data_IF_006153945317
#
_entry.id   IF_006153945317
#
_cell.length_a   1.000
_cell.length_b   1.000
_cell.length_c   1.000
_cell.angle_alpha   90.00
_cell.angle_beta   90.00
_cell.angle_gamma   90.00
#
_symmetry.space_group_name_H-M   'P 1'
#
loop_
_entity.id
_entity.type
_entity.pdbx_description
1 polymer ?
#
# COMPACT_ATOMS: atom_id res chain seq x y z
N UNK A 1 52.05 -2.14 59.71
CA UNK A 1 51.08 -2.13 58.75
C UNK A 1 51.05 -2.36 57.32
N UNK A 2 50.80 -3.72 56.88
CA UNK A 2 50.42 -4.01 56.12
C UNK A 2 49.36 -4.20 55.29
N UNK A 3 49.77 -3.33 53.62
CA UNK A 3 48.58 -3.04 52.47
C UNK A 3 48.60 -4.08 51.84
N UNK A 4 47.20 -4.43 51.65
CA UNK A 4 46.50 -5.75 50.86
C UNK A 4 46.41 -5.34 50.08
N UNK A 5 46.73 -6.31 48.61
CA UNK A 5 46.75 -6.39 47.39
C UNK A 5 44.99 -6.53 47.32
N UNK A 6 44.51 -5.35 46.02
CA UNK A 6 42.71 -5.54 45.77
C UNK A 6 43.23 -7.22 44.78
N UNK A 7 42.17 -8.03 44.95
CA UNK A 7 41.52 -9.03 44.55
C UNK A 7 40.82 -8.42 43.09
N UNK A 8 41.60 -8.50 41.75
CA UNK A 8 40.90 -8.51 40.63
C UNK A 8 39.56 -9.44 40.33
N UNK A 9 38.60 -9.40 40.02
CA UNK A 9 37.94 -10.45 39.47
C UNK A 9 37.41 -10.11 38.11
N UNK A 10 37.83 -11.77 37.50
CA UNK A 10 37.68 -11.10 35.97
C UNK A 10 36.44 -10.62 35.78
N UNK A 11 35.59 -10.01 34.36
CA UNK A 11 34.28 -9.84 34.19
C UNK A 11 33.83 -11.00 33.56
N UNK A 12 32.68 -11.19 34.07
CA UNK A 12 31.88 -12.87 33.54
C UNK A 12 31.00 -12.45 32.28
N UNK A 13 31.79 -13.29 31.20
CA UNK A 13 31.32 -13.27 29.53
C UNK A 13 29.46 -13.34 30.03
N UNK A 14 28.85 -12.44 29.14
CA UNK A 14 27.35 -12.99 29.50
C UNK A 14 27.17 -14.29 28.33
N UNK A 15 26.63 -15.77 28.25
CA UNK A 15 26.45 -16.80 27.49
C UNK A 15 25.39 -15.96 26.64
N UNK A 16 25.49 -15.71 25.63
CA UNK A 16 24.37 -15.53 24.44
C UNK A 16 24.11 -16.84 24.65
N UNK A 17 23.28 -17.86 24.53
CA UNK A 17 22.28 -18.95 23.94
C UNK A 17 21.32 -18.68 22.75
N UNK A 18 21.57 -18.85 21.84
CA UNK A 18 21.23 -18.71 20.83
C UNK A 18 19.66 -18.96 20.85
N UNK A 19 18.56 -18.14 21.05
CA UNK A 19 17.29 -18.16 20.68
C UNK A 19 16.64 -18.67 19.54
N UNK A 20 16.94 -20.40 19.07
CA UNK A 20 16.07 -20.49 17.85
C UNK A 20 14.51 -20.49 18.05
N UNK A 21 13.47 -19.68 17.67
CA UNK A 21 12.54 -19.75 17.02
C UNK A 21 11.90 -21.01 16.98
N UNK A 22 10.54 -21.98 17.29
CA UNK A 22 10.39 -22.85 17.39
C UNK A 22 10.18 -23.20 15.16
N UNK A 23 10.90 -22.96 14.44
CA UNK A 23 10.28 -23.73 13.07
C UNK A 23 9.19 -25.02 13.34
N UNK A 24 8.05 -24.32 13.77
CA UNK A 24 7.07 -25.66 12.72
C UNK A 24 7.00 -25.85 11.92
N UNK A 25 7.49 -26.72 11.35
CA UNK A 25 7.44 -26.63 9.74
C UNK A 25 6.03 -27.47 9.17
N UNK A 26 5.05 -27.13 9.25
CA UNK A 26 3.86 -27.76 8.87
C UNK A 26 2.97 -26.99 7.79
N UNK A 27 2.92 -27.11 6.82
CA UNK A 27 1.85 -27.28 5.55
C UNK A 27 1.54 -25.59 5.46
N UNK A 28 1.98 -25.20 4.31
CA UNK A 28 1.49 -24.06 3.87
C UNK A 28 -0.13 -23.97 3.49
N UNK A 29 -0.78 -23.55 4.19
CA UNK A 29 -2.56 -23.24 4.00
C UNK A 29 -2.88 -23.78 2.59
N UNK A 30 -3.28 -24.34 1.90
CA UNK A 30 -3.93 -24.03 0.17
C UNK A 30 -4.43 -22.55 0.51
N UNK A 31 -4.48 -22.15 -0.65
CA UNK A 31 -4.56 -20.77 -0.90
C UNK A 31 -5.94 -20.37 -1.18
N UNK A 32 -6.31 -19.58 -0.42
CA UNK A 32 -7.72 -19.18 -0.07
C UNK A 32 -8.31 -18.96 -1.20
N UNK A 33 -9.53 -19.58 -1.60
CA UNK A 33 -10.18 -19.61 -3.36
C UNK A 33 -10.83 -17.94 -3.08
N UNK A 34 -10.90 -17.22 -2.11
CA UNK A 34 -11.18 -16.11 -2.47
C UNK A 34 -10.22 -15.16 -1.67
N UNK A 35 -10.01 -13.94 -2.88
CA UNK A 35 -9.13 -13.08 -2.95
C UNK A 35 -9.07 -11.95 -1.64
N UNK A 36 -8.18 -11.10 -0.98
CA UNK A 36 -8.42 -10.34 0.15
C UNK A 36 -9.48 -10.05 0.88
N UNK A 37 -9.55 -9.97 2.06
CA UNK A 37 -10.93 -9.69 2.61
C UNK A 37 -10.85 -8.51 3.36
N UNK A 38 -11.89 -7.76 4.21
CA UNK A 38 -12.20 -6.60 5.47
C UNK A 38 -12.90 -6.45 5.71
N UNK A 39 -13.73 -7.12 7.04
CA UNK A 39 -14.70 -7.39 7.54
C UNK A 39 -15.97 -7.96 7.14
N UNK A 40 -15.69 -9.11 5.86
CA UNK A 40 -16.32 -10.02 5.42
C UNK A 40 -16.62 -9.17 3.30
N UNK A 41 -16.18 -8.12 3.18
CA UNK A 41 -15.86 -7.35 2.36
C UNK A 41 -14.73 -7.75 1.08
N UNK A 42 -15.34 -8.14 0.25
CA UNK A 42 -14.17 -8.41 -1.16
C UNK A 42 -13.21 -7.35 -1.19
N UNK A 43 -11.68 -6.96 -1.23
CA UNK A 43 -10.91 -6.12 -1.79
C UNK A 43 -10.74 -6.24 -2.86
N UNK A 44 -11.69 -6.08 -3.97
CA UNK A 44 -11.88 -6.81 -5.28
C UNK A 44 -12.16 -7.63 -5.62
N UNK A 45 -12.70 -8.01 -7.43
CA UNK A 45 -13.04 -9.67 -7.26
C UNK A 45 -11.62 -10.04 -7.69
N UNK A 46 -11.54 -11.73 -7.16
CA UNK A 46 -10.19 -12.33 -7.56
C UNK A 46 -9.30 -12.40 -8.46
N UNK A 47 -10.21 -11.46 -9.81
CA UNK A 47 -9.42 -11.34 -11.01
C UNK A 47 -9.08 -9.66 -11.28
N UNK A 48 -9.00 -8.80 -10.45
CA UNK A 48 -8.88 -7.46 -10.33
C UNK A 48 -7.50 -7.62 -10.47
N UNK A 49 -6.83 -6.48 -10.97
CA UNK A 49 -5.71 -5.97 -11.40
C UNK A 49 -4.55 -6.10 -10.21
N UNK A 50 -5.47 -6.10 -8.60
CA UNK A 50 -5.02 -5.28 -7.64
C UNK A 50 -4.26 -7.08 -7.09
N UNK A 51 -5.71 -7.99 -7.59
CA UNK A 51 -5.22 -9.64 -6.64
C UNK A 51 -5.00 -10.38 -7.82
N UNK A 52 -4.31 -9.79 -8.95
CA UNK A 52 -3.55 -10.61 -10.15
C UNK A 52 -1.96 -11.00 -9.86
N UNK A 53 -1.77 -12.17 -9.65
CA UNK A 53 0.15 -12.15 -10.01
C UNK A 53 0.87 -12.22 -10.94
N UNK A 54 1.94 -11.06 -10.86
CA UNK A 54 2.47 -10.94 -12.16
C UNK A 54 3.96 -11.08 -12.05
N UNK A 55 3.98 -12.53 -11.36
CA UNK A 55 5.34 -13.42 -11.15
C UNK A 55 6.31 -13.85 -12.98
N UNK A 56 5.16 -13.97 -13.15
CA UNK A 56 5.07 -14.61 -15.01
C UNK A 56 5.32 -13.59 -16.44
N UNK A 57 4.99 -12.63 -15.53
CA UNK A 57 5.07 -11.03 -16.89
C UNK A 57 6.21 -11.37 -17.51
N UNK A 58 6.30 -10.49 -18.99
CA UNK A 58 7.46 -10.42 -19.43
C UNK A 58 7.87 -8.40 -18.85
N UNK A 59 9.24 -8.42 -18.91
CA UNK A 59 9.80 -7.40 -18.40
C UNK A 59 9.67 -6.21 -19.29
N UNK A 60 9.05 -5.18 -18.27
CA UNK A 60 8.19 -3.77 -19.79
C UNK A 60 9.72 -3.35 -20.18
N UNK A 61 9.28 -2.76 -21.70
CA UNK A 61 11.05 -2.23 -22.42
C UNK A 61 11.36 -1.13 -21.46
N UNK A 62 11.01 -0.42 -20.70
CA UNK A 62 11.57 1.07 -20.31
C UNK A 62 11.87 0.45 -19.01
N UNK A 63 11.55 -0.67 -18.49
CA UNK A 63 11.96 -1.22 -16.83
C UNK A 63 13.71 -0.57 -16.32
N UNK A 64 14.74 -0.85 -17.06
CA UNK A 64 15.74 -0.05 -16.61
C UNK A 64 15.79 1.15 -16.64
N UNK A 65 14.89 2.45 -17.15
CA UNK A 65 15.21 3.57 -17.86
C UNK A 65 14.08 4.29 -16.21
N UNK A 66 12.79 3.67 -16.17
CA UNK A 66 12.20 3.71 -15.18
C UNK A 66 12.68 3.47 -13.36
N UNK A 67 13.71 2.65 -13.29
CA UNK A 67 14.27 2.66 -11.93
C UNK A 67 15.43 3.44 -12.37
N UNK A 68 16.15 3.61 -12.90
CA UNK A 68 17.13 5.15 -13.01
C UNK A 68 16.28 6.46 -12.58
N UNK A 69 15.55 6.70 -13.39
CA UNK A 69 14.62 7.67 -13.07
C UNK A 69 13.86 7.78 -11.07
N UNK A 70 13.73 6.58 -11.23
CA UNK A 70 13.23 6.78 -9.69
C UNK A 70 14.33 6.54 -8.53
N UNK A 71 15.80 6.19 -9.03
CA UNK A 71 16.51 5.92 -8.09
C UNK A 71 16.88 4.39 -7.87
N UNK A 72 17.91 3.62 -8.70
CA UNK A 72 18.48 2.50 -8.78
C UNK A 72 19.17 1.95 -7.77
N UNK A 73 19.90 3.02 -6.81
CA UNK A 73 20.46 2.55 -5.71
C UNK A 73 20.27 3.50 -4.31
N UNK A 74 18.68 4.01 -4.47
CA UNK A 74 17.95 3.87 -3.38
C UNK A 74 17.41 3.12 -2.67
N UNK A 75 17.17 3.08 -1.60
CA UNK A 75 16.29 1.99 -0.43
C UNK A 75 14.76 1.86 -0.47
N UNK A 76 14.43 1.11 -0.61
CA UNK A 76 12.82 1.11 -0.16
C UNK A 76 12.76 1.28 0.96
N UNK A 77 11.51 2.02 1.39
CA UNK A 77 10.67 2.59 2.64
C UNK A 77 9.50 1.87 3.00
N UNK A 78 9.24 1.03 4.25
CA UNK A 78 7.97 0.73 4.42
C UNK A 78 7.52 1.70 5.53
N UNK A 79 6.30 2.61 4.63
CA UNK A 79 5.84 3.89 5.53
C UNK A 79 4.58 3.95 6.06
N UNK A 80 4.79 3.27 7.09
CA UNK A 80 3.64 2.60 8.24
C UNK A 80 4.34 1.70 8.92
N UNK A 81 3.63 1.87 10.23
CA UNK A 81 4.58 1.09 11.62
C UNK A 81 3.42 1.19 13.18
N UNK A 82 4.23 0.84 13.92
CA UNK A 82 3.76 1.05 15.32
C UNK A 82 4.21 2.19 15.78
N UNK A 83 3.47 2.80 17.00
CA UNK A 83 3.78 4.28 17.28
C UNK A 83 3.69 5.48 16.99
N UNK A 84 4.22 7.07 16.89
CA UNK A 84 4.26 7.49 16.14
C UNK A 84 5.35 8.29 15.55
N UNK A 85 4.85 9.14 14.23
CA UNK A 85 5.61 10.25 14.00
C UNK A 85 5.96 11.34 13.47
N UNK A 86 5.84 12.55 13.96
CA UNK A 86 5.71 14.14 13.94
C UNK A 86 4.73 14.15 14.51
N UNK A 87 4.32 13.19 15.33
CA UNK A 87 3.04 13.96 16.26
C UNK A 87 2.07 12.70 16.07
N UNK A 88 1.77 11.92 15.19
CA UNK A 88 0.48 11.16 14.50
C UNK A 88 1.24 9.78 14.59
N UNK A 89 0.32 9.12 14.11
CA UNK A 89 0.14 7.44 13.64
C UNK A 89 1.02 6.94 12.26
N UNK A 90 1.81 6.18 12.11
CA UNK A 90 2.87 5.97 10.70
C UNK A 90 2.24 5.10 9.34
N UNK A 91 1.76 5.81 8.68
CA UNK A 91 0.95 4.91 7.68
C UNK A 91 -0.90 5.43 7.13
N UNK A 92 -0.85 5.29 6.65
CA UNK A 92 -3.12 5.63 6.35
C UNK A 92 -3.69 4.28 7.14
N UNK A 93 -4.15 5.08 7.87
CA UNK A 93 -5.23 4.51 8.76
C UNK A 93 -6.44 4.46 7.82
N UNK A 94 -7.43 3.19 8.02
CA UNK A 94 -9.05 3.14 7.39
C UNK A 94 -10.10 3.06 8.75
N UNK A 95 -11.48 3.12 8.32
CA UNK A 95 -12.17 3.09 9.11
C UNK A 95 -13.38 1.98 8.70
N UNK A 96 -13.72 1.00 9.37
CA UNK A 96 -14.98 -0.18 9.27
C UNK A 96 -16.09 0.33 9.81
N UNK A 97 -17.00 0.58 9.00
CA UNK A 97 -18.41 1.26 9.25
C UNK A 97 -19.81 -0.30 9.18
N UNK A 98 -20.93 -0.10 9.43
CA UNK A 98 -22.11 -0.69 9.15
C UNK A 98 -22.88 1.44 8.60
N UNK A 99 -22.96 1.28 7.22
CA UNK A 99 -23.34 3.04 6.93
C UNK A 99 -24.66 2.90 7.25
N UNK A 100 -25.46 2.43 7.50
CA UNK A 100 -26.64 2.38 7.87
C UNK A 100 -26.63 3.55 9.59
N UNK A 101 -25.71 3.46 10.16
CA UNK A 101 -25.32 3.45 12.15
C UNK A 101 -24.56 4.95 11.84
N UNK A 102 -23.65 5.60 11.01
CA UNK A 102 -22.89 6.57 10.76
C UNK A 102 -23.40 7.53 10.13
N UNK A 103 -23.30 8.81 10.30
CA UNK A 103 -23.80 9.96 9.64
C UNK A 103 -22.87 9.97 8.21
N UNK A 104 -24.00 10.38 7.56
CA UNK A 104 -23.59 10.71 5.86
C UNK A 104 -23.65 12.34 5.55
N UNK A 105 -22.37 12.47 4.88
CA UNK A 105 -22.01 13.84 4.94
C UNK A 105 -22.05 14.42 2.92
N UNK A 106 -22.50 14.80 2.80
CA UNK A 106 -21.81 15.86 1.27
C UNK A 106 -21.06 16.48 1.62
N UNK A 107 -19.49 16.01 0.97
CA UNK A 107 -18.59 16.61 1.33
C UNK A 107 -18.60 17.78 -0.18
N UNK A 108 -17.52 19.19 0.51
CA UNK A 108 -17.29 19.89 -0.80
C UNK A 108 -15.72 19.90 -1.24
N UNK A 109 -15.90 19.15 -2.41
CA UNK A 109 -14.30 18.92 -2.89
C UNK A 109 -13.75 20.58 -4.11
N UNK A 110 -12.65 20.32 -3.81
CA UNK A 110 -11.34 21.15 -4.88
C UNK A 110 -11.59 20.69 -6.33
N UNK A 111 -11.49 19.56 -6.34
CA UNK A 111 -11.79 18.85 -7.58
C UNK A 111 -13.13 18.53 -8.41
N UNK A 112 -14.14 19.09 -7.87
CA UNK A 112 -15.46 18.80 -7.99
C UNK A 112 -15.76 17.94 -9.33
N UNK A 113 -14.89 18.14 -10.24
CA UNK A 113 -15.63 17.43 -11.58
C UNK A 113 -14.59 16.14 -12.00
N UNK A 114 -13.86 15.45 -11.04
CA UNK A 114 -13.18 14.46 -10.69
C UNK A 114 -13.48 13.76 -9.29
N UNK A 115 -14.49 14.12 -8.65
CA UNK A 115 -14.87 13.64 -7.43
C UNK A 115 -16.29 12.79 -7.24
N UNK A 116 -16.63 11.87 -7.17
CA UNK A 116 -17.75 11.34 -6.65
C UNK A 116 -18.84 12.26 -5.79
N UNK A 117 -19.96 12.50 -6.54
CA UNK A 117 -20.68 13.65 -5.29
C UNK A 117 -21.36 13.01 -3.55
N UNK A 118 -20.86 11.49 -3.19
CA UNK A 118 -21.43 11.29 -2.13
C UNK A 118 -22.53 10.70 -2.19
N UNK A 119 -23.54 10.70 -1.12
CA UNK A 119 -22.69 11.41 0.56
C UNK A 119 -21.78 9.89 0.88
N UNK A 120 -20.76 10.77 2.18
CA UNK A 120 -19.55 10.09 2.53
C UNK A 120 -19.68 9.79 3.83
N UNK A 121 -20.45 8.22 4.32
CA UNK A 121 -20.72 7.31 5.66
C UNK A 121 -18.88 7.58 6.85
N UNK A 122 -19.04 8.95 6.70
CA UNK A 122 -17.70 9.36 8.10
C UNK A 122 -18.27 9.19 9.50
N UNK A 123 -17.76 8.25 10.01
CA UNK A 123 -18.27 8.23 11.33
C UNK A 123 -17.62 9.72 12.48
N UNK A 124 -18.49 10.07 13.34
CA UNK A 124 -18.03 10.86 14.56
C UNK A 124 -16.32 10.61 14.82
N UNK A 125 -15.47 10.22 15.14
CA UNK A 125 -14.11 10.16 15.44
C UNK A 125 -13.47 9.62 14.09
N UNK A 126 -13.46 10.00 13.36
CA UNK A 126 -12.96 8.92 12.06
C UNK A 126 -10.99 8.70 11.93
N UNK A 127 -10.93 7.44 11.72
CA UNK A 127 -9.35 7.67 11.82
C UNK A 127 -8.56 8.29 10.43
N UNK A 128 -7.98 9.66 10.84
CA UNK A 128 -7.70 10.15 9.56
C UNK A 128 -6.33 10.57 9.58
N UNK A 129 -5.70 9.92 8.07
CA UNK A 129 -3.85 10.49 7.88
C UNK A 129 -3.62 11.25 8.76
N UNK A 130 -2.37 10.83 9.32
CA UNK A 130 -1.33 12.06 10.07
C UNK A 130 -0.40 12.55 8.72
N UNK A 131 -0.36 13.97 8.66
CA UNK A 131 0.65 14.41 7.70
C UNK A 131 0.23 15.73 7.19
N UNK A 132 0.18 15.18 5.91
CA UNK A 132 -0.10 16.79 4.62
C UNK A 132 -1.89 16.32 4.05
N UNK A 133 -1.46 15.05 3.55
CA UNK A 133 -2.97 14.38 2.86
C UNK A 133 -4.19 13.90 3.91
N UNK A 134 -4.49 13.57 4.82
CA UNK A 134 -5.40 13.67 5.60
C UNK A 134 -6.36 13.19 5.17
N UNK A 135 -5.61 11.73 4.63
CA UNK A 135 -7.03 10.43 4.16
C UNK A 135 -7.84 10.31 4.80
N UNK A 136 -8.99 9.73 4.45
CA UNK A 136 -9.96 9.30 5.21
C UNK A 136 -10.53 7.62 4.35
N UNK A 137 -10.58 6.79 4.63
CA UNK A 137 -10.70 5.91 3.75
C UNK A 137 -11.75 4.81 4.90
N UNK A 138 -12.87 4.68 4.24
CA UNK A 138 -14.33 4.11 4.67
C UNK A 138 -14.41 3.21 4.24
N UNK A 139 -14.79 1.75 5.06
CA UNK A 139 -15.30 0.33 3.90
C UNK A 139 -16.58 0.47 4.59
N UNK A 140 -17.72 0.57 4.14
CA UNK A 140 -19.35 0.29 4.55
C UNK A 140 -19.17 -1.00 4.25
N UNK A 141 -19.67 -1.85 5.51
CA UNK A 141 -20.03 -3.42 5.68
C UNK A 141 -20.92 -3.55 5.08
N UNK A 142 -21.73 -3.04 5.13
CA UNK A 142 -23.24 -3.63 4.81
C UNK A 142 -23.52 -3.31 3.41
N UNK A 143 -22.96 -2.89 2.70
CA UNK A 143 -23.12 -2.48 1.15
C UNK A 143 -21.74 -2.97 0.24
N UNK A 144 -20.77 -3.41 0.85
CA UNK A 144 -19.70 -3.43 0.80
C UNK A 144 -18.72 -2.33 -0.30
N UNK A 145 -19.18 -1.02 -0.07
CA UNK A 145 -18.35 0.59 -1.08
C UNK A 145 -17.17 0.73 0.14
N UNK A 146 -16.69 0.97 -0.91
CA UNK A 146 -15.19 1.66 -0.35
C UNK A 146 -15.37 3.49 -0.59
N UNK A 147 -15.27 4.14 0.29
CA UNK A 147 -15.06 5.56 0.59
C UNK A 147 -13.62 5.94 0.50
N UNK A 148 -12.76 7.06 -0.25
CA UNK A 148 -12.16 7.44 -0.14
C UNK A 148 -11.37 8.75 -0.33
N UNK A 149 -11.22 9.93 0.52
CA UNK A 149 -10.97 11.08 0.78
C UNK A 149 -9.62 11.78 0.75
N UNK A 150 -9.17 12.69 -0.13
CA UNK A 150 -8.10 13.32 0.41
C UNK A 150 -8.16 14.74 0.58
N UNK A 151 -7.46 15.21 1.45
CA UNK A 151 -6.82 16.55 2.08
C UNK A 151 -8.05 17.08 3.15
N UNK A 152 -8.94 16.25 3.36
CA UNK A 152 -9.93 16.37 4.40
C UNK A 152 -9.77 17.23 5.69
N UNK A 153 -10.89 18.07 5.53
CA UNK A 153 -11.10 18.61 7.08
C UNK A 153 -13.03 18.97 7.45
N UNK A 154 -12.65 19.46 8.50
CA UNK A 154 -14.11 19.42 8.87
C UNK A 154 -14.39 20.99 9.91
N UNK A 155 -14.86 21.63 9.30
CA UNK A 155 -15.32 22.97 9.68
C UNK A 155 -16.91 23.51 9.75
N UNK A 156 -17.13 24.18 10.78
CA UNK A 156 -18.61 24.36 11.07
C UNK A 156 -19.60 23.32 10.53
N UNK A 157 -19.34 22.14 10.57
CA UNK A 157 -20.08 21.10 9.98
C UNK A 157 -20.23 20.61 8.83
N UNK A 158 -19.47 21.23 8.15
CA UNK A 158 -19.33 20.95 6.81
C UNK A 158 -17.74 20.07 6.64
N UNK A 159 -17.74 18.88 5.98
CA UNK A 159 -16.49 18.51 5.39
C UNK A 159 -16.25 18.78 3.92
N UNK A 160 -14.50 19.29 3.78
CA UNK A 160 -14.34 19.59 2.52
C UNK A 160 -12.63 19.35 2.15
N UNK A 161 -12.39 18.88 1.04
CA UNK A 161 -11.58 18.47 1.09
C UNK A 161 -10.47 18.18 -0.75
N UNK A 162 -10.03 17.82 -0.78
CA UNK A 162 -9.31 17.84 -2.34
C UNK A 162 -10.27 16.83 -3.44
N UNK A 163 -10.01 15.81 -3.17
CA UNK A 163 -10.89 14.61 -4.36
C UNK A 163 -11.62 13.68 -2.94
N UNK A 164 -12.82 13.26 -3.53
CA UNK A 164 -13.49 11.85 -3.20
C UNK A 164 -13.85 11.01 -4.40
N UNK A 165 -13.71 9.49 -3.93
CA UNK A 165 -13.93 8.54 -5.01
C UNK A 165 -14.68 7.00 -4.22
N UNK A 166 -15.44 6.76 -4.93
CA UNK A 166 -16.34 5.61 -4.44
C UNK A 166 -16.01 4.85 -4.98
N UNK A 167 -15.92 3.54 -4.88
CA UNK A 167 -15.49 2.12 -5.04
C UNK A 167 -16.79 0.49 -4.69
N UNK A 168 -17.80 0.18 -5.44
CA UNK A 168 -18.14 -0.51 -5.63
C UNK A 168 -16.97 -2.26 -5.63
N UNK A 169 -16.56 -2.19 -4.41
CA UNK A 169 -15.57 -3.75 -4.28
C UNK A 169 -15.84 -4.73 -4.73
N UNK A 170 -17.44 -4.99 -5.12
CA UNK A 170 -17.91 -6.41 -5.73
C UNK A 170 -17.17 -6.22 -7.36
N UNK A 171 -16.78 -5.04 -7.67
CA UNK A 171 -16.66 -4.76 -9.13
C UNK A 171 -15.39 -4.51 -9.76
N UNK A 172 -15.09 -4.68 -11.02
CA UNK A 172 -14.17 -4.24 -11.50
C UNK A 172 -14.08 -3.12 -12.22
N UNK A 173 -14.88 -2.00 -11.89
CA UNK A 173 -15.37 -0.66 -12.57
C UNK A 173 -14.26 -0.09 -12.21
N UNK A 174 -13.60 0.66 -13.46
CA UNK A 174 -12.66 1.49 -13.31
C UNK A 174 -12.95 3.32 -13.35
N UNK A 175 -12.65 4.21 -12.78
CA UNK A 175 -13.28 5.94 -12.38
C UNK A 175 -13.03 5.91 -14.40
N UNK A 176 -13.79 7.12 -14.71
CA UNK A 176 -13.93 7.53 -15.76
C UNK A 176 -12.17 8.27 -16.26
N UNK A 177 -11.64 8.23 -17.80
CA UNK A 177 -10.99 8.31 -18.28
C UNK A 177 -10.52 9.85 -17.50
N UNK A 178 -9.15 10.03 -16.99
CA UNK A 178 -8.57 11.49 -16.73
C UNK A 178 -9.15 11.87 -15.05
N UNK A 179 -9.91 11.18 -14.54
CA UNK A 179 -10.31 11.58 -13.39
C UNK A 179 -9.70 10.80 -11.77
N UNK A 180 -8.85 12.13 -11.37
CA UNK A 180 -8.29 11.44 -10.26
C UNK A 180 -9.24 10.72 -8.85
N UNK A 181 -8.57 10.42 -7.76
CA UNK A 181 -9.10 9.78 -6.92
C UNK A 181 -8.38 10.16 -5.51
N UNK A 182 -8.75 9.74 -4.62
CA UNK A 182 -7.97 10.34 -3.35
C UNK A 182 -5.79 10.21 -3.04
N UNK A 183 -5.80 9.12 -4.25
CA UNK A 183 -4.66 9.06 -5.52
C UNK A 183 -4.09 9.43 -6.28
N UNK A 184 -3.37 10.18 -6.71
CA UNK A 184 -3.13 11.06 -7.72
C UNK A 184 -3.02 9.99 -9.31
N UNK A 185 -2.94 8.92 -9.09
CA UNK A 185 -3.12 8.00 -10.54
C UNK A 185 -4.69 7.14 -10.39
N UNK A 186 -5.48 7.77 -9.93
CA UNK A 186 -7.15 7.74 -10.12
C UNK A 186 -7.21 5.84 -9.67
N UNK A 187 -7.14 5.32 -8.95
CA UNK A 187 -6.72 4.33 -8.05
C UNK A 187 -6.82 3.95 -6.52
N UNK A 188 -7.79 3.06 -6.60
CA UNK A 188 -7.86 3.25 -4.69
C UNK A 188 -6.61 2.97 -4.12
N UNK A 189 -6.46 3.69 -2.90
CA UNK A 189 -5.49 3.40 -1.79
C UNK A 189 -5.42 2.00 -1.13
N UNK A 190 -7.07 1.49 -0.74
CA UNK A 190 -6.87 0.67 0.70
C UNK A 190 -6.77 -0.59 0.31
N UNK A 191 -7.12 -1.31 -0.94
CA UNK A 191 -6.72 -2.19 -1.86
C UNK A 191 -5.19 -2.63 -1.78
N UNK A 192 -4.31 -1.46 -1.81
CA UNK A 192 -2.96 -1.36 -2.53
C UNK A 192 -1.78 -1.54 -0.61
N UNK A 193 -3.00 -0.62 0.47
CA UNK A 193 -2.23 -0.80 2.14
C UNK A 193 -1.81 -2.32 2.27
N UNK A 194 -0.69 -2.58 2.70
CA UNK A 194 -0.16 -3.60 3.72
C UNK A 194 -0.73 -3.70 5.20
N UNK A 195 -1.73 -4.53 5.60
CA UNK A 195 -2.04 -4.37 6.69
C UNK A 195 -1.41 -6.04 7.78
N UNK A 196 -1.68 -4.90 8.89
CA UNK A 196 -0.91 -6.54 9.98
C UNK A 196 -2.38 -7.49 10.22
N UNK A 197 -3.40 -7.67 9.36
CA UNK A 197 -3.89 -8.76 9.55
C UNK A 197 -3.45 -9.83 9.00
N UNK A 198 -3.14 -9.45 7.76
CA UNK A 198 -2.39 -10.14 6.55
C UNK A 198 -1.28 -10.83 7.15
N UNK A 199 -0.66 -9.82 7.75
CA UNK A 199 0.90 -10.75 8.38
C UNK A 199 0.15 -11.80 9.32
N UNK A 200 -0.15 -11.87 10.20
CA UNK A 200 -1.07 -12.22 10.76
C UNK A 200 -1.61 -13.77 10.44
N UNK A 201 -2.36 -13.43 9.43
CA UNK A 201 -2.95 -14.62 8.35
C UNK A 201 -1.38 -15.65 7.69
N UNK A 202 -0.38 -14.60 7.36
CA UNK A 202 1.08 -15.30 6.90
C UNK A 202 1.24 -15.26 5.61
N UNK A 203 0.08 -14.50 4.73
CA UNK A 203 -0.25 -14.11 3.30
C UNK A 203 -0.64 -12.71 3.13
N UNK A 204 -0.42 -11.84 2.15
CA UNK A 204 -0.47 -10.97 1.28
C UNK A 204 -0.83 -11.67 -0.08
N UNK A 205 -2.40 -11.41 -0.55
CA UNK A 205 -2.45 -11.45 -1.80
C UNK A 205 -2.73 -10.42 -2.82
N UNK A 206 -2.23 -9.53 -2.46
CA UNK A 206 -2.41 -8.61 -3.82
C UNK A 206 -1.13 -7.64 -3.83
N UNK A 207 -1.33 -6.73 -4.84
CA UNK A 207 -0.18 -5.85 -5.25
C UNK A 207 -0.37 -4.63 -3.79
N UNK A 208 0.73 -4.23 -3.72
CA UNK A 208 1.11 -3.20 -2.66
C UNK A 208 1.37 -1.86 -3.44
N UNK A 209 0.54 -0.91 -2.85
CA UNK A 209 0.56 0.91 -3.16
C UNK A 209 2.28 1.29 -2.60
N UNK A 210 2.86 2.28 -3.69
CA UNK A 210 4.20 2.70 -3.78
C UNK A 210 4.09 3.89 -4.05
N UNK A 211 5.24 4.85 -3.94
CA UNK A 211 5.23 6.57 -4.19
C UNK A 211 6.11 6.28 -5.14
N UNK A 212 6.77 7.31 -5.55
CA UNK A 212 7.81 7.82 -6.39
C UNK A 212 7.82 9.58 -6.28
N UNK A 213 8.82 10.23 -6.86
CA UNK A 213 8.95 12.10 -6.93
C UNK A 213 8.46 12.40 -8.24
N UNK A 214 8.94 11.81 -8.99
CA UNK A 214 8.50 12.16 -10.42
C UNK A 214 7.94 11.18 -11.46
N UNK A 215 6.30 11.44 -11.64
CA UNK A 215 5.87 10.36 -12.37
C UNK A 215 5.91 11.40 -13.40
N UNK A 216 5.49 10.74 -15.11
CA UNK A 216 4.78 11.16 -16.31
C UNK A 216 4.13 10.26 -17.21
N UNK A 217 2.72 10.65 -17.46
CA UNK A 217 1.94 10.66 -17.97
C UNK A 217 1.04 8.96 -17.13
N UNK A 218 0.23 7.99 -17.51
CA UNK A 218 -0.48 6.78 -17.13
C UNK A 218 -0.33 5.90 -18.19
N UNK A 219 -0.65 4.88 -17.26
CA UNK A 219 -0.97 3.51 -18.10
C UNK A 219 -2.17 2.62 -17.15
N UNK A 220 -2.56 1.76 -18.27
CA UNK A 220 -3.80 0.95 -17.32
C UNK A 220 -3.22 0.64 -16.28
N UNK A 221 -3.91 -0.09 -15.46
CA UNK A 221 -5.73 0.65 -14.61
C UNK A 221 -5.04 1.97 -14.29
N UNK A 222 -4.43 2.92 -14.41
CA UNK A 222 -4.63 4.37 -13.64
C UNK A 222 -5.30 5.15 -14.92
N UNK A 223 -5.85 6.12 -14.13
CA UNK A 223 -6.97 6.63 -14.57
C UNK A 223 -6.62 8.38 -15.32
N UNK A 224 -5.69 8.57 -14.23
CA UNK A 224 -4.72 9.96 -14.29
C UNK A 224 -3.75 9.92 -13.89
N UNK A 225 -2.86 11.34 -14.24
CA UNK A 225 -1.59 11.96 -14.36
C UNK A 225 -1.33 13.09 -13.55
N UNK A 226 -0.18 13.14 -12.87
CA UNK A 226 0.58 14.59 -12.57
C UNK A 226 1.06 15.09 -13.43
N UNK A 227 1.70 14.69 -14.17
CA UNK A 227 2.53 15.47 -15.29
C UNK A 227 2.69 14.79 -16.65
N UNK A 228 2.76 15.20 -17.64
CA UNK A 228 2.76 15.13 -19.19
C UNK A 228 4.06 13.72 -19.43
N UNK A 229 3.26 12.90 -20.12
CA UNK A 229 3.90 11.80 -20.83
C UNK A 229 5.37 12.17 -20.90
N UNK A 230 6.73 11.78 -20.52
CA UNK A 230 7.87 11.68 -20.48
C UNK A 230 8.89 10.44 -20.69
N UNK A 231 9.98 10.52 -21.73
CA UNK A 231 10.39 9.05 -22.23
C UNK A 231 11.22 8.93 -20.84
N UNK A 232 11.07 7.60 -20.20
CA UNK A 232 12.17 7.39 -18.86
C UNK A 232 11.79 7.34 -17.78
N UNK A 233 10.91 8.14 -17.74
CA UNK A 233 10.10 8.38 -16.40
C UNK A 233 8.71 7.52 -16.06
N UNK A 234 8.72 7.55 -14.98
CA UNK A 234 7.60 5.93 -15.36
C UNK A 234 6.35 6.98 -15.21
N UNK A 235 5.26 6.19 -15.70
CA UNK A 235 3.73 6.67 -15.74
C UNK A 235 3.44 5.78 -14.51
N UNK A 236 2.17 6.86 -13.56
CA UNK A 236 0.97 6.40 -12.93
C UNK A 236 0.58 5.29 -13.38
N UNK A 237 0.54 4.10 -12.53
CA UNK A 237 -0.02 2.71 -12.93
C UNK A 237 1.05 1.57 -13.61
N UNK A 238 2.29 2.30 -13.48
CA UNK A 238 3.44 1.02 -13.73
C UNK A 238 3.41 0.21 -12.11
N UNK A 239 3.79 -0.99 -13.22
CA UNK A 239 3.94 -2.05 -11.92
C UNK A 239 5.28 -2.59 -12.03
N UNK A 240 5.48 -2.73 -10.86
CA UNK A 240 6.90 -3.76 -10.39
C UNK A 240 6.95 -4.30 -9.87
N UNK A 241 8.09 -5.80 -9.94
CA UNK A 241 8.03 -6.92 -8.98
C UNK A 241 9.66 -7.12 -8.84
N UNK A 242 10.13 -7.86 -7.71
CA UNK A 242 11.49 -8.30 -6.75
C UNK A 242 11.49 -8.83 -8.21
N UNK A 243 13.09 -8.94 -8.14
CA UNK A 243 13.54 -9.94 -9.86
C UNK A 243 13.15 -10.74 -9.27
N UNK A 244 13.07 -12.31 -10.11
CA UNK A 244 12.78 -13.79 -10.10
C UNK A 244 13.78 -14.32 -9.21
N UNK A 245 15.40 -13.91 -9.53
CA UNK A 245 16.43 -14.54 -8.28
C UNK A 245 16.61 -13.77 -7.41
N UNK A 246 16.04 -12.81 -7.09
CA UNK A 246 16.18 -12.23 -5.65
C UNK A 246 15.41 -13.70 -4.62
N UNK A 247 16.61 -13.60 -3.54
CA UNK A 247 15.94 -14.76 -2.49
C UNK A 247 15.17 -13.90 -1.59
N UNK A 248 13.76 -14.08 -1.04
CA UNK A 248 13.05 -13.54 -0.15
C UNK A 248 13.31 -14.40 0.73
N UNK A 249 13.03 -13.70 2.28
CA UNK A 249 13.25 -14.12 3.77
C UNK A 249 12.10 -15.07 4.01
N UNK A 250 10.81 -14.81 2.97
CA UNK A 250 9.74 -15.44 3.49
C UNK A 250 8.40 -14.75 4.03
N UNK A 251 9.18 -13.29 4.27
CA UNK A 251 8.22 -12.30 4.94
C UNK A 251 7.22 -12.06 3.96
N UNK A 252 5.58 -11.81 4.53
CA UNK A 252 4.76 -11.26 3.44
C UNK A 252 5.25 -10.81 2.55
N UNK A 253 5.21 -9.18 2.64
CA UNK A 253 5.73 -8.41 2.16
C UNK A 253 6.62 -8.23 0.88
N UNK A 254 7.77 -9.01 1.17
CA UNK A 254 8.57 -9.92 0.29
C UNK A 254 8.19 -10.90 -0.66
N UNK A 255 7.35 -11.52 -0.66
CA UNK A 255 6.53 -12.96 -0.93
C UNK A 255 5.60 -12.40 -1.69
N UNK A 256 4.97 -10.70 -1.44
CA UNK A 256 3.94 -10.16 -1.98
C UNK A 256 4.74 -9.16 -3.32
N UNK A 257 5.74 -8.18 -3.00
CA UNK A 257 6.13 -7.47 -4.06
C UNK A 257 6.97 -8.24 -4.99
N UNK A 258 7.17 -9.86 -4.67
CA UNK A 258 8.10 -10.96 -6.07
C UNK A 258 6.59 -11.55 -6.45
N UNK A 259 5.23 -11.69 -5.79
CA UNK A 259 4.25 -12.46 -6.82
C UNK A 259 3.15 -11.60 -7.41
N UNK A 260 2.41 -10.91 -7.09
CA UNK A 260 1.78 -9.64 -6.91
C UNK A 260 2.27 -8.20 -7.67
N UNK A 261 3.58 -7.87 -6.99
CA UNK A 261 4.54 -6.38 -6.79
C UNK A 261 3.81 -5.44 -5.90
N UNK A 262 4.57 -4.05 -7.13
CA UNK A 262 3.95 -2.79 -6.34
C UNK A 262 3.54 -1.85 -7.30
N UNK A 263 2.38 -1.18 -6.84
CA UNK A 263 1.61 -0.11 -8.20
C UNK A 263 1.97 1.15 -7.61
N UNK A 264 3.00 1.75 -9.12
CA UNK A 264 2.80 3.21 -8.65
C UNK A 264 1.34 4.08 -8.74
N UNK A 265 0.98 4.62 -7.81
CA UNK A 265 -0.25 5.33 -7.42
C UNK A 265 -0.37 6.50 -6.94
N UNK A 266 0.53 7.36 -6.87
CA UNK A 266 0.85 8.53 -6.14
C UNK A 266 2.47 8.62 -6.36
N UNK A 267 3.16 10.18 -6.37
CA UNK A 267 3.97 11.09 -6.48
C UNK A 267 4.14 11.52 -4.90
N UNK A 268 5.44 11.10 -4.18
CA UNK A 268 5.52 11.02 -2.80
C UNK A 268 7.43 10.92 -3.03
N UNK A 269 8.06 10.37 -2.01
CA UNK A 269 9.01 9.86 -1.80
C UNK A 269 9.62 8.47 -2.44
N UNK A 270 10.47 8.59 -3.35
CA UNK A 270 11.31 7.38 -3.88
C UNK A 270 11.05 5.88 -3.05
N UNK A 271 10.27 4.81 -3.48
CA UNK A 271 10.08 3.92 -3.13
C UNK A 271 9.92 3.47 -1.76
N UNK A 272 8.85 4.55 -1.44
CA UNK A 272 7.63 4.03 0.21
C UNK A 272 6.68 3.19 -0.53
N UNK A 273 6.52 2.43 0.23
CA UNK A 273 5.54 1.27 0.09
C UNK A 273 4.50 1.62 1.49
N UNK A 274 3.31 1.72 1.08
CA UNK A 274 2.11 2.40 2.04
C UNK A 274 1.30 1.03 2.64
N UNK A 275 1.34 1.03 3.58
CA UNK A 275 0.71 0.78 4.75
C UNK A 275 -0.61 0.73 5.84
N UNK A 276 -1.01 0.46 6.53
CA UNK A 276 -1.80 0.55 7.44
C UNK A 276 -0.99 0.44 8.86
N UNK A 277 -1.15 1.75 10.15
CA UNK A 277 -0.72 1.82 11.07
C UNK A 277 -1.61 0.79 11.91
N UNK A 278 -0.52 0.27 12.92
CA UNK A 278 -1.16 -0.60 13.79
C UNK A 278 0.25 -0.75 15.31
N UNK A 279 -0.61 -0.74 15.91
CA UNK A 279 0.34 -1.05 17.52
C UNK A 279 1.09 -2.31 17.60
N UNK A 280 0.43 -3.49 16.99
CA UNK A 280 1.43 -4.65 17.04
C UNK A 280 2.60 -4.87 16.15
N UNK A 281 2.75 -3.87 14.70
CA UNK A 281 3.94 -3.99 14.08
C UNK A 281 4.99 -4.18 14.93
N UNK A 282 5.60 -4.97 14.10
CA UNK A 282 7.47 -4.66 14.74
C UNK A 282 8.19 -3.69 13.81
N UNK A 283 8.24 -2.54 14.30
CA UNK A 283 9.13 -1.51 13.27
C UNK A 283 10.59 -2.21 12.76
N UNK A 284 11.41 -2.88 13.76
CA UNK A 284 12.71 -3.46 13.51
C UNK A 284 12.32 -4.46 12.52
N UNK A 285 11.35 -5.38 12.44
CA UNK A 285 10.92 -6.24 11.20
C UNK A 285 11.00 -5.67 10.04
N UNK A 286 10.40 -4.37 10.22
CA UNK A 286 9.53 -3.70 8.92
C UNK A 286 10.93 -2.76 8.25
N UNK A 287 12.09 -3.20 8.80
CA UNK A 287 13.10 -2.05 8.57
C UNK A 287 14.37 -3.00 8.18
N UNK A 288 14.14 -4.20 8.33
CA UNK A 288 14.34 -5.46 7.55
C UNK A 288 14.74 -5.36 5.77
N UNK A 289 13.20 -4.67 5.85
CA UNK A 289 13.06 -4.41 4.17
C UNK A 289 14.02 -3.70 3.62
N UNK A 290 14.60 -2.19 3.91
CA UNK A 290 15.50 -1.37 3.91
C UNK A 290 16.72 -1.58 3.26
N UNK A 291 17.15 -3.28 2.83
CA UNK A 291 18.04 -3.42 2.16
C UNK A 291 18.03 -3.28 0.98
N UNK A 292 16.84 -3.45 0.39
CA UNK A 292 16.21 -3.42 -0.98
C UNK A 292 16.08 -2.05 -1.57
N UNK A 293 16.90 -2.74 -2.72
CA UNK A 293 17.17 -1.23 -3.49
C UNK A 293 16.20 -1.49 -4.96
N UNK A 294 16.17 -0.25 -5.66
CA UNK A 294 15.49 -0.01 -6.99
C UNK A 294 16.39 -1.45 -7.44
N UNK A 295 18.01 -1.71 -7.33
CA UNK A 295 18.24 -2.78 -8.39
C UNK A 295 17.81 -4.28 -8.52
N UNK A 296 16.54 -4.11 -7.20
CA UNK A 296 16.03 -5.41 -6.57
C UNK A 296 14.91 -5.88 -7.38
N UNK A 297 14.53 -4.30 -8.34
CA UNK A 297 13.25 -4.50 -8.84
C UNK A 297 13.48 -4.60 -10.15
N UNK A 298 12.24 -5.06 -10.74
CA UNK A 298 12.18 -4.88 -12.55
C UNK A 298 10.01 -4.66 -12.97
N UNK A 299 10.57 -3.48 -14.19
CA UNK A 299 8.91 -2.82 -14.01
C UNK A 299 8.17 -4.40 -15.22
N UNK A 300 6.90 -4.62 -14.79
CA UNK A 300 6.97 -5.58 -15.61
C UNK A 300 5.88 -4.92 -16.92
N UNK A 301 5.18 -5.47 -17.94
CA UNK A 301 4.41 -4.95 -19.07
C UNK A 301 2.87 -5.89 -18.46
N UNK A 302 2.32 -5.02 -18.17
CA UNK A 302 1.01 -5.38 -17.52
C UNK A 302 -0.27 -5.01 -18.93
N UNK A 303 0.09 -4.57 -20.05
CA UNK A 303 -0.39 -4.56 -21.03
C UNK A 303 -1.10 -5.64 -21.71
N UNK A 304 -0.52 -6.91 -21.33
CA UNK A 304 -1.17 -8.43 -21.63
C UNK A 304 -2.09 -8.87 -20.45
N UNK A 305 -2.03 -8.65 -19.05
CA UNK A 305 -3.51 -8.75 -18.74
C UNK A 305 -4.86 -7.62 -18.99
N UNK A 306 -4.81 -6.62 -19.72
CA UNK A 306 -6.15 -5.92 -19.80
C UNK A 306 -6.90 -6.83 -20.62
N UNK A 307 -8.25 -6.40 -20.36
CA UNK A 307 -9.63 -7.26 -20.41
C UNK A 307 -10.31 -5.88 -21.48
N UNK A 308 -10.24 -4.86 -21.07
CA UNK A 308 -11.02 -3.69 -21.42
C UNK A 308 -10.05 -2.52 -20.58
N UNK A 309 -10.35 -1.35 -21.38
CA UNK A 309 -9.61 -0.37 -20.69
C UNK A 309 -10.34 0.92 -19.48
N UNK A 310 -11.90 -0.08 -19.59
CA UNK A 310 -12.44 1.05 -18.49
C UNK A 310 -12.55 -0.22 -17.38
N UNK A 311 -12.18 -0.94 -17.47
CA UNK A 311 -11.84 -2.40 -16.41
C UNK A 311 -10.62 -2.64 -16.23
N UNK A 312 -10.73 -2.81 -14.23
CA UNK A 312 -9.74 -3.48 -13.77
C UNK A 312 -9.75 -5.29 -13.69
N UNK A 313 -10.61 -5.43 -14.58
CA UNK A 313 -10.59 -7.05 -14.87
C UNK A 313 -9.45 -7.42 -15.79
N UNK A 314 -9.00 -8.71 -15.24
CA UNK A 314 -7.61 -9.02 -15.80
C UNK A 314 -8.09 -10.65 -16.53
N UNK A 315 -7.22 -11.02 -17.31
CA UNK A 315 -7.04 -12.10 -18.36
C UNK A 315 -7.14 -13.07 -17.48
#
# INVERSE_FOLDING_TARGET
AAVGTPTIIPPVEPSATPITPPVDSTSTPPPSTGGPTIANCPMFPANNYWNTPIDSLPIHSQSDAWINSIGRDELLHMDFGSGEWDGGPIGIPFNVVAGSTVPAYDAEFYYPEESDAGPYPIPDNPNIEWGSDHHILVVDTETCMLYETYDMSFDNGVWSGGSGAIWDLNSNALRPDTWTSADAAGLPILPGLVRYDEIVAGEIQHALRFTVEDTAGYIWPARHQTSDPQNGVPPMGARFRLKADYDISGFPPERAMKEYGIVLADNGSNWYVSGSPDERWDNDMLHLLDVLTGNDFEAVDTSVLMVDVNSGETK
#
